data_IF_082164121347
#
_entry.id   IF_082164121347
#
_cell.length_a   1.000
_cell.length_b   1.000
_cell.length_c   1.000
_cell.angle_alpha   90.00
_cell.angle_beta   90.00
_cell.angle_gamma   90.00
#
_symmetry.space_group_name_H-M   'P 1'
#
loop_
_entity.id
_entity.type
_entity.pdbx_description
1 polymer ?
#
# COMPACT_ATOMS: atom_id res chain seq x y z
N UNK A 1 -3.59 5.07 26.96
CA UNK A 1 -4.45 5.48 26.26
C UNK A 1 -5.08 3.93 26.22
N UNK A 2 -6.62 3.73 25.79
CA UNK A 2 -7.17 3.15 25.49
C UNK A 2 -7.14 2.31 24.34
N UNK A 3 -7.49 1.30 23.69
CA UNK A 3 -7.97 0.70 22.22
C UNK A 3 -8.53 1.97 21.61
N UNK A 4 -9.20 2.35 21.68
CA UNK A 4 -9.89 3.11 20.60
C UNK A 4 -9.50 4.40 20.55
N UNK A 5 -8.47 4.87 21.65
CA UNK A 5 -7.60 6.21 21.19
C UNK A 5 -6.15 5.76 20.44
N UNK A 6 -5.60 4.96 20.15
CA UNK A 6 -4.93 4.23 19.44
C UNK A 6 -5.49 3.91 18.28
N UNK A 7 -6.37 3.40 18.19
CA UNK A 7 -7.07 3.49 16.62
C UNK A 7 -7.26 4.46 15.74
N UNK A 8 -7.83 4.98 16.67
CA UNK A 8 -8.09 6.74 16.30
C UNK A 8 -7.11 7.68 15.89
N UNK A 9 -6.00 7.43 16.77
CA UNK A 9 -4.69 8.00 16.36
C UNK A 9 -3.95 7.47 15.40
N UNK A 10 -4.05 6.34 14.88
CA UNK A 10 -3.36 5.50 13.76
C UNK A 10 -4.22 5.79 12.68
N UNK A 11 -5.05 6.09 12.31
CA UNK A 11 -6.30 6.21 11.47
C UNK A 11 -6.17 7.85 11.24
N UNK A 12 -5.99 8.88 11.97
CA UNK A 12 -5.43 10.01 11.65
C UNK A 12 -4.15 10.00 11.10
N UNK A 13 -3.36 9.79 11.50
CA UNK A 13 -1.83 9.86 11.44
C UNK A 13 -1.27 9.36 10.11
N UNK A 14 -2.17 7.89 10.05
CA UNK A 14 -1.85 7.36 8.28
C UNK A 14 -2.76 8.08 7.48
N UNK A 15 -3.79 8.72 7.52
CA UNK A 15 -5.16 9.53 6.89
C UNK A 15 -5.36 8.46 6.38
N UNK A 16 -6.24 7.71 7.07
CA UNK A 16 -6.77 6.01 6.38
C UNK A 16 -6.67 5.29 5.29
N UNK A 17 -4.92 5.37 5.56
CA UNK A 17 -4.25 4.15 4.91
C UNK A 17 -4.44 4.82 3.33
N UNK A 18 -4.52 6.51 2.87
CA UNK A 18 -4.06 6.86 1.61
C UNK A 18 -3.25 6.81 0.72
N UNK A 19 -1.52 6.11 1.61
CA UNK A 19 -0.55 5.86 0.92
C UNK A 19 -1.16 4.47 0.02
N UNK A 20 -1.86 3.80 0.75
CA UNK A 20 -1.99 1.74 0.00
C UNK A 20 -2.77 1.82 -0.93
N UNK A 21 -4.25 3.64 -0.58
CA UNK A 21 -4.79 3.44 -1.84
C UNK A 21 -4.11 3.93 -3.28
N UNK A 22 -3.29 5.03 -2.86
CA UNK A 22 -2.69 5.23 -3.84
C UNK A 22 -1.80 4.42 -4.87
N UNK A 23 -0.82 3.62 -4.12
CA UNK A 23 -0.20 2.54 -4.57
C UNK A 23 -1.29 1.44 -5.54
N UNK A 24 -2.29 0.86 -5.11
CA UNK A 24 -3.37 0.62 -5.69
C UNK A 24 -3.67 1.53 -6.94
N UNK A 25 -4.24 2.40 -6.47
CA UNK A 25 -4.58 2.98 -8.10
C UNK A 25 -3.32 2.89 -9.51
N UNK A 26 -2.02 2.76 -8.87
CA UNK A 26 -0.78 3.00 -9.55
C UNK A 26 -0.70 1.38 -10.24
N UNK A 27 -0.67 0.35 -9.20
CA UNK A 27 -1.03 -1.35 -9.45
C UNK A 27 -2.01 -1.50 -10.58
N UNK A 28 -3.28 -0.99 -10.13
CA UNK A 28 -4.40 -1.15 -11.59
C UNK A 28 -4.24 -0.45 -12.38
N UNK A 29 -3.65 0.90 -13.08
CA UNK A 29 -2.89 1.28 -14.32
C UNK A 29 -1.79 0.47 -14.91
N UNK A 30 -1.23 -0.45 -14.28
CA UNK A 30 0.41 -1.35 -14.32
C UNK A 30 -0.58 -2.81 -15.23
N UNK A 31 -1.66 -2.88 -14.34
CA UNK A 31 -2.44 -4.07 -14.54
C UNK A 31 -3.20 -3.84 -16.30
N UNK A 32 -3.75 -2.52 -16.43
CA UNK A 32 -4.66 -2.14 -17.27
C UNK A 32 -3.89 -2.01 -18.66
N UNK A 33 -2.72 -0.97 -18.65
CA UNK A 33 -1.54 -0.91 -19.64
C UNK A 33 -0.87 -2.62 -20.23
N UNK A 34 -1.20 -3.55 -19.03
CA UNK A 34 -0.27 -5.02 -19.15
C UNK A 34 -1.54 -6.11 -19.73
N UNK A 35 -2.38 -5.21 -19.99
CA UNK A 35 -4.47 -5.78 -20.63
C UNK A 35 -4.24 -5.13 -21.32
N UNK A 36 -4.10 -4.25 -21.92
CA UNK A 36 -4.35 -3.36 -23.09
C UNK A 36 -2.99 -3.95 -24.41
N UNK A 37 -1.99 -4.31 -23.67
CA UNK A 37 -0.89 -5.31 -24.57
C UNK A 37 -1.15 -6.26 -25.53
N UNK A 38 -0.67 -6.76 -26.44
CA UNK A 38 -1.21 -7.68 -27.14
C UNK A 38 -0.18 -9.16 -26.95
N UNK A 39 -0.01 -9.35 -25.63
CA UNK A 39 1.26 -10.20 -25.08
C UNK A 39 0.95 -11.75 -24.97
N UNK A 40 1.20 -12.82 -25.21
CA UNK A 40 0.75 -14.03 -24.87
C UNK A 40 0.32 -14.04 -23.85
N UNK A 41 -0.37 -14.92 -23.35
CA UNK A 41 -1.60 -14.88 -22.07
C UNK A 41 -0.82 -14.93 -20.99
N UNK A 42 0.57 -16.18 -21.27
CA UNK A 42 1.29 -17.17 -20.23
C UNK A 42 2.04 -15.49 -19.53
N UNK A 43 2.53 -14.44 -20.56
CA UNK A 43 3.75 -13.69 -20.09
C UNK A 43 2.57 -12.90 -19.71
N UNK A 44 1.39 -12.02 -20.01
CA UNK A 44 0.66 -11.04 -19.33
C UNK A 44 0.41 -11.50 -17.94
N UNK A 45 -0.13 -12.62 -17.06
CA UNK A 45 -0.06 -13.19 -16.28
C UNK A 45 0.74 -13.16 -15.27
N UNK A 46 2.10 -13.56 -15.82
CA UNK A 46 3.66 -13.31 -14.92
C UNK A 46 3.64 -11.79 -14.82
N UNK A 47 3.52 -10.78 -15.86
CA UNK A 47 3.40 -9.47 -14.88
C UNK A 47 3.08 -8.95 -14.58
N UNK A 48 1.41 -9.10 -14.54
CA UNK A 48 0.30 -8.87 -13.53
C UNK A 48 1.03 -9.29 -12.15
N UNK A 49 1.03 -10.32 -12.46
CA UNK A 49 1.44 -11.46 -11.03
C UNK A 49 2.70 -10.31 -10.60
N UNK A 50 3.93 -9.58 -11.49
CA UNK A 50 4.72 -8.80 -10.54
C UNK A 50 4.56 -7.42 -10.23
N UNK A 51 3.56 -7.42 -10.95
CA UNK A 51 2.78 -5.88 -10.44
C UNK A 51 2.46 -5.56 -8.65
N UNK A 52 2.10 -6.93 -8.15
CA UNK A 52 1.62 -6.96 -7.01
C UNK A 52 3.15 -6.31 -6.14
N UNK A 53 4.38 -6.68 -6.30
CA UNK A 53 5.60 -6.56 -5.85
C UNK A 53 6.07 -5.27 -5.39
N UNK A 54 5.66 -4.06 -5.98
CA UNK A 54 6.15 -3.32 -5.50
C UNK A 54 5.32 -2.17 -4.79
N UNK A 55 4.14 -3.35 -4.39
CA UNK A 55 3.11 -2.65 -3.37
C UNK A 55 3.67 -1.68 -2.26
N UNK A 56 4.55 -1.97 -1.47
CA UNK A 56 4.79 -1.26 -0.10
C UNK A 56 5.72 -0.49 -0.68
N UNK A 57 6.73 -0.32 -1.50
CA UNK A 57 7.35 0.38 -2.14
C UNK A 57 6.59 1.49 -2.46
N UNK A 58 6.27 1.55 -3.62
CA UNK A 58 4.91 2.33 -3.90
C UNK A 58 4.53 3.12 -2.78
N UNK A 59 3.77 2.36 -2.26
CA UNK A 59 2.82 2.93 -0.59
C UNK A 59 3.63 3.76 0.06
N UNK A 60 4.74 3.20 0.24
CA UNK A 60 5.74 4.39 0.67
C UNK A 60 6.09 5.74 -0.14
N UNK A 61 6.54 5.42 -0.46
CA UNK A 61 7.24 6.84 -2.21
C UNK A 61 5.73 7.52 -2.11
N UNK A 62 4.88 7.02 -2.24
CA UNK A 62 3.50 8.13 -1.99
C UNK A 62 3.33 8.62 -0.44
N UNK A 63 3.58 7.86 0.44
CA UNK A 63 3.47 8.17 1.87
C UNK A 63 4.43 9.54 2.06
N UNK A 64 5.88 9.50 1.62
CA UNK A 64 6.83 10.79 1.16
C UNK A 64 6.16 11.70 1.08
N UNK A 65 5.12 11.86 -0.20
CA UNK A 65 5.22 12.48 -0.74
C UNK A 65 3.56 13.25 -0.21
N UNK A 66 2.86 12.98 0.50
CA UNK A 66 1.74 12.80 0.85
C UNK A 66 2.40 13.46 2.68
N UNK A 67 3.43 13.15 3.44
CA UNK A 67 3.65 13.71 4.77
C UNK A 67 2.74 12.64 5.35
N UNK A 68 2.93 11.42 5.13
CA UNK A 68 2.50 10.57 6.46
C UNK A 68 2.79 9.94 6.53
N UNK A 69 3.65 9.50 7.65
CA UNK A 69 4.65 8.82 8.41
C UNK A 69 4.07 7.05 8.44
N UNK A 70 4.31 6.17 7.64
CA UNK A 70 3.46 4.57 7.25
C UNK A 70 3.85 4.10 8.94
N UNK A 71 5.45 4.37 8.86
CA UNK A 71 5.66 3.58 9.83
C UNK A 71 5.70 4.14 10.95
N UNK A 72 5.04 5.07 11.70
CA UNK A 72 5.36 5.79 13.01
C UNK A 72 5.38 4.70 14.12
N UNK A 73 6.45 4.63 14.68
CA UNK A 73 6.79 3.79 16.39
C UNK A 73 5.90 4.46 17.39
N UNK A 74 5.20 5.75 17.23
CA UNK A 74 5.06 6.30 18.42
C UNK A 74 3.67 5.45 18.73
N UNK A 75 2.65 4.64 18.08
CA UNK A 75 1.74 4.08 18.15
C UNK A 75 1.75 2.28 18.01
N UNK A 76 1.87 1.59 19.14
CA UNK A 76 2.17 0.16 19.28
C UNK A 76 1.55 -0.35 18.48
N UNK A 77 0.23 -0.21 17.67
CA UNK A 77 -0.73 -0.99 17.22
C UNK A 77 0.15 -0.40 15.54
N UNK A 78 0.28 0.34 15.26
CA UNK A 78 0.96 1.14 14.24
C UNK A 78 1.99 -0.51 13.44
N UNK A 79 2.83 -0.85 14.11
CA UNK A 79 3.89 -1.50 13.96
C UNK A 79 3.18 -3.66 14.02
N UNK A 80 1.75 -3.19 14.77
CA UNK A 80 1.21 -4.81 14.71
C UNK A 80 0.66 -4.76 13.41
N UNK A 81 -0.09 -3.80 12.79
CA UNK A 81 -0.65 -3.45 11.44
C UNK A 81 0.22 -3.65 10.12
N UNK A 82 1.49 -3.43 10.67
CA UNK A 82 2.39 -3.59 9.35
C UNK A 82 2.60 -5.05 9.69
N UNK A 83 3.06 -5.37 11.02
CA UNK A 83 3.13 -7.31 10.40
C UNK A 83 2.22 -8.05 10.22
N UNK A 84 0.74 -7.67 10.40
CA UNK A 84 -0.57 -7.92 9.67
C UNK A 84 -0.65 -7.50 8.13
N UNK A 85 -0.02 -6.70 7.69
CA UNK A 85 -0.04 -6.56 5.75
C UNK A 85 1.33 -6.88 6.02
N UNK A 86 2.28 -7.91 6.43
CA UNK A 86 2.79 -8.95 5.80
C UNK A 86 2.71 -10.32 5.76
N UNK A 87 1.73 -10.35 6.36
CA UNK A 87 1.12 -12.03 7.03
C UNK A 87 0.27 -12.25 5.36
#
# INVERSE_FOLDING_TARGET
MSLDELRVDIAKKQKKGLPFIGASAVIWLLILITCSLKLPIRLQNMIVFCCSCPLMPLAMLIGKIINVDIFDKSNELGNVGFLFTLN
#
